data_IF_445214339751
#
_entry.id   IF_445214339751
#
_cell.length_a   1.000
_cell.length_b   1.000
_cell.length_c   1.000
_cell.angle_alpha   90.00
_cell.angle_beta   90.00
_cell.angle_gamma   90.00
#
_symmetry.space_group_name_H-M   'P 1'
#
loop_
_entity.id
_entity.type
_entity.pdbx_description
1 polymer ?
#
# COMPACT_ATOMS: atom_id res chain seq x y z
N UNK A 1 -4.15 -2.12 -53.42
CA UNK A 1 -4.54 -1.44 -52.70
C UNK A 1 -4.38 0.14 -52.83
N UNK A 2 -5.57 1.02 -53.21
CA UNK A 2 -5.06 2.49 -53.01
C UNK A 2 -4.41 3.32 -51.94
N UNK A 3 -3.75 4.30 -52.11
CA UNK A 3 -3.51 4.72 -51.01
C UNK A 3 -4.42 5.25 -50.07
N UNK A 4 -4.89 5.18 -48.85
CA UNK A 4 -5.57 5.53 -47.84
C UNK A 4 -5.43 7.23 -47.69
N UNK A 5 -6.72 8.12 -47.86
CA UNK A 5 -6.96 9.06 -48.32
C UNK A 5 -6.48 10.19 -46.77
N UNK A 6 -5.93 11.09 -47.01
CA UNK A 6 -5.20 11.45 -46.13
C UNK A 6 -6.16 12.00 -44.39
N UNK A 7 -7.19 11.89 -45.03
CA UNK A 7 -8.33 12.44 -44.31
C UNK A 7 -8.76 11.35 -42.91
N UNK A 8 -8.09 9.70 -43.02
CA UNK A 8 -8.22 8.77 -42.48
C UNK A 8 -6.92 9.11 -41.28
N UNK A 9 -5.89 9.55 -41.68
CA UNK A 9 -4.62 10.51 -40.86
C UNK A 9 -5.28 11.38 -40.38
N UNK A 10 -6.06 12.60 -40.44
CA UNK A 10 -6.23 13.40 -39.75
C UNK A 10 -7.24 13.01 -38.56
N UNK A 11 -7.87 12.45 -38.75
CA UNK A 11 -9.19 12.30 -37.41
C UNK A 11 -8.26 10.77 -36.25
N UNK A 12 -7.30 9.85 -36.90
CA UNK A 12 -6.38 9.53 -36.08
C UNK A 12 -5.64 10.15 -34.98
N UNK A 13 -4.93 11.48 -35.85
CA UNK A 13 -3.96 12.44 -35.17
C UNK A 13 -4.83 13.40 -34.43
N UNK A 14 -6.27 13.61 -34.46
CA UNK A 14 -6.93 14.27 -33.53
C UNK A 14 -7.35 13.62 -32.12
N UNK A 15 -7.68 12.07 -32.36
CA UNK A 15 -7.97 11.33 -31.34
C UNK A 15 -6.56 11.23 -30.39
N UNK A 16 -5.42 11.10 -30.97
CA UNK A 16 -4.01 10.86 -30.51
C UNK A 16 -3.44 12.26 -29.69
N UNK A 17 -3.75 13.35 -30.03
CA UNK A 17 -3.37 14.54 -29.58
C UNK A 17 -4.00 14.60 -28.32
N UNK A 18 -5.66 14.81 -28.26
CA UNK A 18 -6.35 14.53 -27.15
C UNK A 18 -5.82 13.30 -25.76
N UNK A 19 -5.56 12.52 -26.18
CA UNK A 19 -5.03 11.50 -25.40
C UNK A 19 -3.83 11.81 -25.02
N UNK A 20 -2.89 12.71 -25.51
CA UNK A 20 -1.23 13.26 -25.03
C UNK A 20 -1.69 14.31 -24.26
N UNK A 21 -2.62 15.20 -24.72
CA UNK A 21 -2.85 16.41 -23.81
C UNK A 21 -3.27 15.78 -22.08
N UNK A 22 -4.35 14.74 -22.44
CA UNK A 22 -5.30 14.33 -20.90
C UNK A 22 -3.75 13.54 -19.86
N UNK A 23 -2.96 12.86 -21.20
CA UNK A 23 -1.94 12.36 -20.19
C UNK A 23 -0.79 13.21 -19.95
N UNK A 24 -0.78 14.12 -20.67
CA UNK A 24 0.06 15.87 -19.72
C UNK A 24 -0.39 16.58 -18.94
N UNK A 25 -2.35 16.58 -18.63
CA UNK A 25 -2.48 16.94 -17.43
C UNK A 25 -2.67 15.87 -16.67
N UNK A 26 -3.20 14.69 -16.65
CA UNK A 26 -2.39 13.38 -15.97
C UNK A 26 -0.89 13.62 -15.29
N UNK A 27 -0.09 14.28 -16.27
CA UNK A 27 1.42 14.07 -16.07
C UNK A 27 2.03 15.09 -15.59
N UNK A 28 1.46 16.85 -16.00
CA UNK A 28 1.95 17.97 -15.39
C UNK A 28 1.14 17.57 -14.01
N UNK A 29 0.64 16.85 -13.93
CA UNK A 29 -0.12 16.13 -12.19
C UNK A 29 1.08 15.21 -11.69
N UNK A 30 1.92 14.25 -12.76
CA UNK A 30 2.84 13.57 -11.90
C UNK A 30 4.23 14.51 -11.81
N UNK A 31 4.18 15.41 -12.23
CA UNK A 31 5.46 17.05 -12.24
C UNK A 31 5.16 17.31 -10.86
N UNK A 32 3.78 17.74 -10.55
CA UNK A 32 3.59 18.80 -8.99
C UNK A 32 2.95 17.68 -7.95
N UNK A 33 3.87 17.16 -7.46
CA UNK A 33 3.81 16.19 -5.80
C UNK A 33 3.23 16.92 -5.12
N UNK A 34 1.81 17.53 -5.37
CA UNK A 34 1.07 17.96 -4.23
C UNK A 34 -0.20 17.07 -4.03
N UNK A 35 -0.66 17.38 -2.56
CA UNK A 35 -1.90 16.32 -2.47
C UNK A 35 -2.83 15.78 -3.19
N UNK A 36 -3.13 14.83 -3.88
CA UNK A 36 -4.55 14.48 -4.59
C UNK A 36 -5.62 14.31 -3.83
N UNK A 37 -6.31 15.55 -3.89
CA UNK A 37 -7.88 15.05 -3.83
C UNK A 37 -8.85 14.67 -4.52
N UNK A 38 -9.59 13.43 -3.91
CA UNK A 38 -10.80 12.92 -4.30
C UNK A 38 -10.77 12.01 -5.87
N UNK A 39 -9.71 12.41 -6.76
CA UNK A 39 -10.14 11.86 -8.05
C UNK A 39 -10.09 10.18 -8.76
N UNK A 40 -9.23 9.18 -7.82
CA UNK A 40 -9.37 7.94 -7.46
C UNK A 40 -10.62 7.53 -6.86
N UNK A 41 -11.61 8.13 -6.46
CA UNK A 41 -13.06 7.59 -5.57
C UNK A 41 -13.84 7.97 -6.99
N UNK A 42 -13.44 8.82 -8.23
CA UNK A 42 -14.43 9.25 -8.96
C UNK A 42 -14.19 8.18 -9.98
N UNK A 43 -15.66 7.97 -10.88
CA UNK A 43 -15.64 7.46 -11.48
C UNK A 43 -15.85 5.78 -11.36
N UNK A 44 -15.75 5.47 -9.60
CA UNK A 44 -16.28 3.89 -9.50
C UNK A 44 -17.07 2.73 -10.14
N UNK A 45 -18.45 4.28 -9.65
CA UNK A 45 -19.74 3.81 -10.27
C UNK A 45 -20.13 3.69 -11.63
N UNK A 46 -18.92 3.90 -12.44
CA UNK A 46 -18.95 3.23 -13.76
C UNK A 46 -18.61 1.90 -13.99
N UNK A 47 -18.40 1.22 -12.95
CA UNK A 47 -17.73 0.00 -13.11
C UNK A 47 -18.39 -1.25 -12.20
N UNK A 48 -19.94 -2.28 -13.66
CA UNK A 48 -20.68 -2.97 -12.48
C UNK A 48 -19.89 -3.61 -11.95
N UNK A 49 -18.99 -4.42 -11.38
CA UNK A 49 -18.53 -5.02 -10.48
C UNK A 49 -17.78 -3.99 -8.68
N UNK A 50 -17.66 -2.93 -9.04
CA UNK A 50 -17.19 -1.75 -8.37
C UNK A 50 -18.17 -1.35 -7.20
N UNK A 51 -18.79 -0.68 -8.18
CA UNK A 51 -19.84 0.02 -7.87
C UNK A 51 -20.83 -0.24 -6.72
N UNK A 52 -21.34 -1.69 -6.62
CA UNK A 52 -22.07 -2.36 -5.68
C UNK A 52 -21.42 -2.42 -4.53
N UNK A 53 -19.95 -2.89 -4.91
CA UNK A 53 -19.19 -3.00 -3.87
C UNK A 53 -19.14 -2.00 -2.57
N UNK A 54 -18.42 -0.93 -3.39
CA UNK A 54 -18.64 0.86 -3.08
C UNK A 54 -19.66 1.14 -2.29
N UNK A 55 -20.64 1.20 -3.08
CA UNK A 55 -22.21 1.67 -2.29
C UNK A 55 -22.21 0.28 -1.15
N UNK A 56 -22.05 -0.75 -0.93
CA UNK A 56 -21.94 -1.48 0.25
C UNK A 56 -21.56 -0.77 1.39
N UNK A 57 -20.24 -0.29 0.98
CA UNK A 57 -19.06 0.47 2.23
C UNK A 57 -20.00 1.68 2.69
N UNK A 58 -19.71 2.61 0.88
CA UNK A 58 -21.09 4.33 1.52
C UNK A 58 -22.18 4.14 2.24
N UNK A 59 -22.78 3.04 1.86
CA UNK A 59 -23.97 3.29 2.54
C UNK A 59 -24.31 2.45 4.30
N UNK A 60 -23.55 1.43 4.61
CA UNK A 60 -22.88 1.23 5.85
C UNK A 60 -21.79 1.21 6.51
N UNK A 61 -20.84 1.74 6.22
CA UNK A 61 -19.74 2.69 6.83
C UNK A 61 -20.52 3.61 7.49
N UNK A 62 -20.38 3.94 8.72
CA UNK A 62 -21.63 4.87 9.93
C UNK A 62 -20.14 6.17 9.73
N UNK A 63 -18.92 5.56 9.71
CA UNK A 63 -17.90 7.26 10.04
C UNK A 63 -17.65 7.14 7.99
N UNK A 64 -18.23 7.29 7.23
CA UNK A 64 -17.50 7.01 6.27
C UNK A 64 -16.74 7.41 5.37
N UNK A 65 -15.34 6.75 5.29
CA UNK A 65 -14.04 7.33 5.08
C UNK A 65 -13.74 6.37 3.40
N UNK A 66 -13.50 7.41 2.64
CA UNK A 66 -13.70 7.10 1.44
C UNK A 66 -12.53 6.10 0.69
N UNK A 67 -11.46 6.28 1.32
CA UNK A 67 -10.15 5.55 0.99
C UNK A 67 -10.56 4.08 1.67
N UNK A 68 -10.62 4.27 2.67
CA UNK A 68 -10.53 2.80 3.52
C UNK A 68 -11.77 1.94 3.06
N UNK A 69 -13.11 2.52 2.52
CA UNK A 69 -13.92 1.81 1.55
C UNK A 69 -13.50 1.57 0.12
N UNK A 70 -12.30 2.37 -0.44
CA UNK A 70 -12.42 1.78 -1.35
C UNK A 70 -11.19 0.69 -1.76
N UNK A 71 -9.74 0.63 -0.34
CA UNK A 71 -9.47 -0.71 -0.04
C UNK A 71 -10.03 -2.23 0.13
N UNK A 72 -11.58 -1.55 1.00
CA UNK A 72 -12.11 -2.44 1.28
C UNK A 72 -12.66 -2.97 -0.34
N UNK A 73 -13.43 -1.85 -1.30
CA UNK A 73 -14.13 -2.59 -2.09
C UNK A 73 -12.68 -3.67 -2.83
N UNK A 74 -11.82 -3.27 -2.96
CA UNK A 74 -10.50 -3.82 -4.04
C UNK A 74 -10.38 -4.82 -2.90
N UNK A 75 -10.34 -4.70 -1.88
CA UNK A 75 -9.97 -6.30 -1.40
C UNK A 75 -10.83 -7.49 -1.53
N UNK A 76 -12.49 -7.06 -1.58
CA UNK A 76 -13.34 -8.10 -2.49
C UNK A 76 -13.88 -8.04 -3.81
N UNK A 77 -13.45 -7.19 -4.32
CA UNK A 77 -13.41 -7.36 -5.62
C UNK A 77 -12.43 -8.32 -6.08
N UNK A 78 -10.86 -8.24 -5.52
CA UNK A 78 -9.73 -8.88 -6.15
C UNK A 78 -10.16 -10.33 -5.31
N UNK A 79 -11.15 -11.03 -4.57
CA UNK A 79 -11.50 -11.83 -4.15
C UNK A 79 -12.50 -12.45 -4.84
N UNK A 80 -13.03 -11.83 -5.20
CA UNK A 80 -14.11 -12.24 -6.25
C UNK A 80 -13.62 -12.88 -7.44
N UNK A 81 -13.10 -12.33 -8.22
CA UNK A 81 -12.77 -12.27 -9.25
C UNK A 81 -11.75 -13.47 -9.74
N UNK A 82 -10.84 -13.53 -8.32
CA UNK A 82 -9.74 -14.26 -8.04
C UNK A 82 -9.52 -15.42 -9.66
N UNK A 83 -10.35 -16.46 -9.85
CA UNK A 83 -10.77 -17.45 -10.92
C UNK A 83 -11.60 -17.04 -11.82
N UNK A 84 -12.02 -15.67 -12.37
CA UNK A 84 -12.59 -15.65 -13.27
C UNK A 84 -11.49 -14.52 -14.49
N UNK A 85 -10.34 -14.16 -14.11
CA UNK A 85 -9.08 -13.56 -14.77
C UNK A 85 -7.55 -14.71 -15.11
N UNK A 86 -7.41 -15.15 -16.36
CA UNK A 86 -6.25 -15.69 -16.36
C UNK A 86 -4.77 -14.77 -16.72
N UNK A 87 -4.23 -14.25 -15.64
CA UNK A 87 -3.33 -13.29 -15.91
C UNK A 87 -2.53 -14.01 -14.87
N UNK A 88 -0.73 -14.07 -15.81
CA UNK A 88 -0.15 -14.13 -14.76
C UNK A 88 0.64 -13.62 -13.48
N UNK A 89 -0.10 -12.74 -13.49
CA UNK A 89 -0.19 -12.48 -11.67
C UNK A 89 -1.19 -12.46 -10.50
N UNK A 90 -2.36 -13.29 -10.91
CA UNK A 90 -3.28 -12.96 -10.57
C UNK A 90 -4.34 -11.36 -9.81
N UNK A 91 -5.55 -11.43 -9.35
CA UNK A 91 -5.95 -10.15 -8.88
C UNK A 91 -5.12 -10.50 -7.14
N UNK A 92 -4.19 -10.64 -6.96
CA UNK A 92 -3.41 -11.08 -5.64
C UNK A 92 -3.02 -9.67 -5.49
N UNK A 93 -3.38 -9.27 -4.17
CA UNK A 93 -3.45 -7.95 -3.96
C UNK A 93 -2.44 -7.77 -2.11
N UNK A 94 -1.89 -7.08 -2.06
CA UNK A 94 -1.10 -6.73 -0.64
C UNK A 94 -1.52 -5.36 -0.69
N UNK A 95 -2.23 -5.32 0.55
CA UNK A 95 -2.97 -3.61 0.69
C UNK A 95 -2.86 -3.29 2.14
N UNK A 96 -2.55 -1.82 2.52
CA UNK A 96 -2.67 -1.58 3.60
C UNK A 96 -3.57 -0.10 3.89
N UNK A 97 -4.24 -0.28 4.85
CA UNK A 97 -5.70 0.65 5.25
C UNK A 97 -5.13 1.56 6.58
N UNK A 98 -4.84 2.23 6.05
CA UNK A 98 -3.96 3.56 6.78
C UNK A 98 -5.15 4.61 7.24
N UNK A 99 -5.45 5.27 8.87
CA UNK A 99 -6.54 5.99 8.95
C UNK A 99 -5.90 6.17 10.36
N UNK A 100 -6.23 7.49 11.14
CA UNK A 100 -6.13 7.85 11.97
C UNK A 100 -6.99 6.97 13.15
N UNK A 101 -7.08 6.83 14.42
CA UNK A 101 -7.78 6.50 15.35
C UNK A 101 -8.98 6.86 15.37
N UNK A 102 -10.16 6.14 15.09
CA UNK A 102 -11.59 6.36 15.20
C UNK A 102 -11.91 6.86 13.75
N UNK A 103 -11.04 6.66 12.75
CA UNK A 103 -11.72 6.93 11.14
C UNK A 103 -12.35 5.50 10.83
N UNK A 104 -12.96 4.33 11.31
CA UNK A 104 -13.86 3.78 10.79
C UNK A 104 -12.90 2.37 10.29
N UNK A 105 -12.14 2.39 10.79
CA UNK A 105 -10.95 0.77 10.54
C UNK A 105 -11.49 -0.06 11.08
N UNK A 106 -12.23 -0.52 11.84
CA UNK A 106 -13.02 -1.97 12.16
C UNK A 106 -13.89 -2.19 11.56
N UNK A 107 -14.33 -1.00 11.32
CA UNK A 107 -15.99 -1.22 10.67
C UNK A 107 -15.70 -1.59 8.97
N UNK A 108 -14.71 -0.74 8.31
CA UNK A 108 -14.21 -1.57 7.28
C UNK A 108 -14.00 -3.09 7.08
N UNK A 109 -13.02 -3.24 8.10
CA UNK A 109 -12.75 -4.61 7.94
C UNK A 109 -14.03 -5.53 8.29
N UNK A 110 -15.21 -5.44 9.43
CA UNK A 110 -16.49 -5.77 9.40
C UNK A 110 -17.58 -6.03 8.43
N UNK A 111 -17.13 -4.79 7.73
CA UNK A 111 -18.40 -4.86 6.16
C UNK A 111 -17.57 -5.51 4.97
N UNK A 112 -15.87 -5.96 4.94
CA UNK A 112 -15.50 -7.25 3.88
C UNK A 112 -16.20 -8.12 4.42
N UNK A 113 -15.87 -8.71 5.74
CA UNK A 113 -16.17 -9.85 5.79
C UNK A 113 -17.72 -10.41 6.25
N UNK A 114 -18.58 -9.27 6.33
CA UNK A 114 -19.91 -9.64 6.29
C UNK A 114 -20.72 -10.02 4.96
N UNK A 115 -19.73 -8.79 3.78
CA UNK A 115 -19.91 -8.91 2.46
C UNK A 115 -19.71 -10.56 1.85
N UNK A 116 -18.69 -10.85 2.24
CA UNK A 116 -18.28 -12.25 1.82
C UNK A 116 -18.70 -13.04 2.59
N UNK A 117 -19.59 -12.67 3.47
CA UNK A 117 -20.23 -14.09 4.34
C UNK A 117 -21.88 -14.26 4.24
N UNK A 118 -22.48 -13.30 3.23
CA UNK A 118 -23.76 -13.09 3.00
C UNK A 118 -23.97 -14.63 2.02
N UNK A 119 -25.50 -15.12 2.17
CA UNK A 119 -25.57 -16.62 2.09
C UNK A 119 -25.09 -16.49 0.64
N UNK A 120 -25.62 -15.94 -0.25
CA UNK A 120 -25.18 -16.37 -1.58
C UNK A 120 -23.59 -16.49 -2.21
N UNK A 121 -23.11 -16.40 -0.91
CA UNK A 121 -21.46 -16.74 -0.66
C UNK A 121 -21.05 -17.61 0.22
N UNK A 122 -21.81 -18.08 0.84
CA UNK A 122 -21.64 -18.93 2.26
C UNK A 122 -21.68 -20.12 1.74
N UNK A 123 -22.95 -20.61 0.19
CA UNK A 123 -22.99 -21.52 -0.43
C UNK A 123 -21.76 -22.11 -1.09
N UNK A 124 -20.73 -21.43 -0.97
CA UNK A 124 -19.59 -21.47 -1.99
C UNK A 124 -18.58 -21.66 -1.11
N UNK A 125 -18.31 -21.57 0.59
CA UNK A 125 -17.70 -22.18 1.42
C UNK A 125 -16.22 -20.76 1.47
N UNK A 126 -16.80 -19.70 0.81
CA UNK A 126 -15.95 -18.68 0.83
C UNK A 126 -15.60 -17.98 2.04
N UNK A 127 -16.70 -18.10 3.13
CA UNK A 127 -15.61 -17.51 4.38
C UNK A 127 -14.68 -18.55 4.98
N UNK A 128 -14.44 -19.81 4.74
CA UNK A 128 -13.24 -20.67 5.15
C UNK A 128 -12.20 -19.83 4.67
N UNK A 129 -12.31 -19.32 4.07
CA UNK A 129 -11.12 -19.20 3.16
C UNK A 129 -9.95 -17.40 3.81
N UNK A 130 -11.29 -16.71 4.39
CA UNK A 130 -10.78 -15.31 4.97
C UNK A 130 -10.33 -15.99 6.27
N UNK A 131 -9.25 -15.52 6.85
CA UNK A 131 -8.55 -15.53 8.21
C UNK A 131 -7.89 -14.22 8.75
N UNK A 132 -7.84 -14.14 9.60
CA UNK A 132 -7.47 -12.71 10.46
C UNK A 132 -6.22 -12.18 10.12
N UNK A 133 -5.36 -13.82 10.54
CA UNK A 133 -3.91 -13.76 11.16
C UNK A 133 -3.14 -15.00 10.32
N UNK A 134 -2.25 -15.37 10.12
CA UNK A 134 -1.24 -16.12 9.65
C UNK A 134 0.19 -15.73 10.58
N UNK A 135 0.60 -16.87 11.11
CA UNK A 135 1.65 -16.94 12.17
C UNK A 135 2.99 -17.45 11.54
N UNK A 136 3.09 -18.17 10.69
CA UNK A 136 4.07 -18.78 9.83
C UNK A 136 3.84 -19.62 8.60
N UNK A 137 5.42 -19.19 8.22
CA UNK A 137 4.99 -19.76 5.94
C UNK A 137 4.46 -21.38 6.16
N UNK A 138 4.46 -22.17 7.37
CA UNK A 138 4.07 -23.85 7.48
C UNK A 138 2.55 -23.06 7.46
N UNK A 139 2.19 -22.45 8.17
CA UNK A 139 0.91 -21.96 8.77
C UNK A 139 0.10 -21.63 7.69
N UNK A 140 0.69 -20.86 6.47
CA UNK A 140 0.31 -20.12 5.33
C UNK A 140 -0.09 -20.93 4.43
N UNK A 141 1.27 -21.80 4.08
CA UNK A 141 1.27 -22.95 2.98
C UNK A 141 -0.25 -24.40 3.23
N UNK A 142 -0.34 -24.70 4.45
CA UNK A 142 -0.92 -25.76 5.01
C UNK A 142 -2.26 -24.87 4.99
N UNK A 143 -2.69 -23.83 5.49
CA UNK A 143 -4.10 -23.06 5.06
C UNK A 143 -4.66 -23.43 3.50
N UNK A 144 -3.34 -22.66 2.93
CA UNK A 144 -3.88 -22.61 1.55
C UNK A 144 -4.14 -23.98 0.97
N UNK A 145 -3.38 -24.71 0.99
CA UNK A 145 -3.93 -25.90 0.96
C UNK A 145 -5.36 -26.88 0.73
N UNK A 146 -5.21 -25.87 2.68
CA UNK A 146 -7.00 -26.58 2.95
C UNK A 146 -7.80 -25.91 2.26
N UNK A 147 -7.91 -24.52 1.56
CA UNK A 147 -8.63 -24.01 1.23
C UNK A 147 -8.28 -23.76 -0.55
N UNK A 148 -7.92 -24.99 -1.47
CA UNK A 148 -7.84 -25.07 -2.64
C UNK A 148 -7.28 -23.65 -3.39
N UNK A 149 -6.00 -23.35 -2.67
CA UNK A 149 -5.26 -22.30 -3.12
C UNK A 149 -5.56 -21.00 -2.93
N UNK A 150 -6.64 -20.36 -1.91
CA UNK A 150 -7.45 -19.18 -1.60
C UNK A 150 -7.34 -18.82 -0.53
N UNK A 151 -6.60 -17.97 -0.08
CA UNK A 151 -6.93 -17.20 0.99
C UNK A 151 -7.31 -15.41 0.87
N UNK A 152 -7.69 -15.14 1.86
CA UNK A 152 -7.68 -13.78 2.26
C UNK A 152 -7.48 -13.43 3.44
N UNK A 153 -6.69 -12.41 3.98
CA UNK A 153 -5.82 -12.39 5.42
C UNK A 153 -6.23 -10.83 5.55
N UNK A 154 -7.29 -10.84 6.71
CA UNK A 154 -7.32 -9.73 7.23
C UNK A 154 -7.09 -8.91 8.49
N UNK A 155 -5.72 -8.14 8.78
CA UNK A 155 -4.73 -8.10 9.74
C UNK A 155 -5.34 -6.56 10.76
N UNK A 156 -5.64 -6.72 11.75
CA UNK A 156 -5.68 -5.22 12.72
C UNK A 156 -4.48 -5.24 13.28
N UNK A 157 -4.35 -4.17 13.49
CA UNK A 157 -3.09 -3.84 13.73
C UNK A 157 -2.23 -4.05 13.42
N UNK A 158 -1.70 -4.20 11.86
CA UNK A 158 -1.00 -4.35 11.31
C UNK A 158 0.37 -4.37 11.71
N UNK A 159 0.87 -2.93 11.97
CA UNK A 159 2.20 -2.98 12.38
C UNK A 159 2.38 -3.69 13.56
N UNK A 160 1.81 -4.48 14.55
CA UNK A 160 2.34 -5.48 15.79
C UNK A 160 2.27 -6.53 14.90
N UNK A 161 1.20 -7.11 14.17
CA UNK A 161 1.89 -7.93 13.35
C UNK A 161 3.11 -8.44 12.93
N UNK A 162 3.62 -6.97 11.64
CA UNK A 162 4.84 -6.76 11.39
C UNK A 162 5.81 -6.61 12.37
N UNK A 163 5.88 -6.24 14.15
CA UNK A 163 6.62 -6.03 14.74
C UNK A 163 7.19 -7.50 15.38
N UNK A 164 6.28 -8.93 15.45
CA UNK A 164 6.16 -10.10 15.63
C UNK A 164 7.07 -11.16 14.59
N UNK A 165 6.78 -10.51 13.68
CA UNK A 165 6.81 -11.21 12.55
C UNK A 165 8.54 -10.95 11.87
N UNK A 166 8.99 -9.40 12.67
CA UNK A 166 10.40 -9.37 11.98
C UNK A 166 11.10 -9.36 13.22
N UNK A 167 10.60 -9.72 14.38
CA UNK A 167 11.31 -9.95 15.39
C UNK A 167 12.56 -10.41 15.51
N UNK A 168 13.78 -9.98 15.92
CA UNK A 168 15.27 -9.86 15.68
C UNK A 168 15.38 -12.22 16.27
N UNK A 169 14.87 -12.70 17.58
CA UNK A 169 14.62 -13.61 17.37
C UNK A 169 13.22 -14.47 17.32
N UNK A 170 12.94 -14.06 16.18
CA UNK A 170 11.37 -14.60 15.27
C UNK A 170 12.18 -15.91 15.10
N UNK A 171 11.38 -17.42 15.09
CA UNK A 171 11.70 -18.65 15.15
C UNK A 171 12.01 -18.88 13.30
N UNK A 172 12.77 -19.45 12.81
CA UNK A 172 12.86 -19.31 11.48
C UNK A 172 11.82 -19.43 10.62
N UNK A 173 10.81 -20.11 11.11
CA UNK A 173 9.58 -20.35 10.62
C UNK A 173 8.31 -19.35 10.09
N UNK A 174 8.71 -18.29 11.05
CA UNK A 174 8.26 -17.13 11.02
C UNK A 174 8.78 -15.85 10.11
N UNK A 175 10.23 -16.09 10.20
CA UNK A 175 11.09 -15.05 9.05
C UNK A 175 10.97 -15.17 8.23
N UNK A 176 10.86 -16.54 7.57
CA UNK A 176 10.06 -17.13 6.27
C UNK A 176 9.13 -16.81 5.69
N UNK A 177 8.25 -16.02 6.48
CA UNK A 177 7.07 -15.65 6.17
C UNK A 177 6.46 -14.44 5.25
N UNK A 178 7.07 -13.34 5.46
CA UNK A 178 7.46 -12.25 4.47
C UNK A 178 8.14 -12.39 2.76
N UNK A 179 8.76 -13.45 3.13
CA UNK A 179 9.43 -13.95 1.22
C UNK A 179 8.51 -15.05 1.18
N UNK A 180 7.51 -15.77 1.62
CA UNK A 180 6.24 -16.45 1.50
C UNK A 180 5.67 -15.79 1.13
N UNK A 181 5.20 -14.64 1.31
CA UNK A 181 4.12 -13.97 0.85
C UNK A 181 4.77 -12.67 -0.17
N UNK A 182 5.67 -12.43 -0.45
CA UNK A 182 6.24 -11.99 -1.84
C UNK A 182 6.23 -13.41 -3.01
N UNK A 183 6.39 -14.81 -2.68
CA UNK A 183 6.13 -15.23 -3.67
C UNK A 183 4.87 -15.58 -4.40
N UNK A 184 4.13 -15.90 -3.16
CA UNK A 184 2.50 -15.83 -3.07
C UNK A 184 2.03 -14.44 -3.99
N UNK A 185 2.13 -13.15 -3.77
CA UNK A 185 1.85 -12.42 -4.36
C UNK A 185 2.26 -12.30 -5.98
N UNK A 186 3.13 -13.59 -6.10
CA UNK A 186 3.49 -13.15 -7.70
C UNK A 186 2.91 -14.24 -8.34
N UNK A 187 1.99 -14.94 -7.59
CA UNK A 187 0.58 -16.01 -8.14
C UNK A 187 2.17 -17.46 -8.47
N UNK A 188 3.14 -17.16 -7.68
CA UNK A 188 4.11 -18.64 -8.26
C UNK A 188 3.60 -19.96 -7.72
N UNK A 189 3.83 -21.14 -8.30
CA UNK A 189 3.08 -22.71 -7.85
C UNK A 189 3.69 -23.14 -6.76
N UNK A 190 3.24 -23.37 -5.74
CA UNK A 190 4.06 -24.05 -5.16
C UNK A 190 3.47 -26.22 -4.57
N UNK A 191 4.49 -26.65 -4.14
CA UNK A 191 3.93 -28.01 -3.80
C UNK A 191 4.03 -28.57 -2.36
N UNK A 192 3.11 -28.95 -1.74
CA UNK A 192 3.29 -29.12 -0.17
C UNK A 192 3.96 -30.33 0.23
N UNK A 193 5.45 -30.63 0.55
CA UNK A 193 6.02 -32.22 0.45
C UNK A 193 4.92 -32.98 1.09
N UNK A 194 5.20 -34.31 1.04
CA UNK A 194 4.28 -34.98 1.89
C UNK A 194 4.91 -35.69 2.98
N UNK A 195 4.95 -35.63 3.88
CA UNK A 195 6.12 -36.09 5.00
C UNK A 195 6.23 -37.88 4.54
N UNK A 196 7.28 -38.71 4.78
CA UNK A 196 7.88 -40.11 4.85
C UNK A 196 7.00 -40.70 5.44
N UNK A 197 5.99 -41.46 4.85
CA UNK A 197 5.11 -42.36 5.52
C UNK A 197 3.56 -42.13 5.48
N UNK A 198 3.18 -40.95 5.14
CA UNK A 198 1.61 -40.68 4.45
C UNK A 198 1.33 -41.24 3.42
N UNK A 199 0.53 -41.60 3.36
CA UNK A 199 -0.12 -42.15 1.79
C UNK A 199 -1.16 -40.89 0.78
N UNK A 200 -0.90 -39.83 1.58
CA UNK A 200 -1.62 -38.71 0.76
C UNK A 200 -0.65 -38.29 -0.39
N UNK A 201 -0.76 -38.00 -1.48
CA UNK A 201 -0.57 -37.44 -2.51
C UNK A 201 -0.06 -35.91 -2.43
N UNK A 202 0.97 -35.53 -2.95
CA UNK A 202 1.69 -34.12 -2.74
C UNK A 202 0.52 -32.90 -3.38
N UNK A 203 0.24 -32.39 -2.25
CA UNK A 203 -0.71 -31.19 -3.06
C UNK A 203 -0.07 -30.04 -4.08
N UNK A 204 0.01 -30.19 -4.98
CA UNK A 204 0.21 -29.14 -5.87
C UNK A 204 -0.46 -27.99 -5.65
N UNK A 205 0.03 -26.67 -5.67
CA UNK A 205 -1.58 -25.15 -6.22
C UNK A 205 -0.69 -25.40 -7.15
N UNK A 206 -1.25 -25.16 -8.16
CA UNK A 206 0.01 -24.45 -9.62
C UNK A 206 -0.79 -22.86 -9.75
N UNK A 207 -1.57 -22.23 -9.33
CA UNK A 207 -2.21 -21.19 -9.50
C UNK A 207 -2.42 -20.43 -7.57
N UNK A 208 -2.17 -19.99 -6.70
CA UNK A 208 -2.34 -19.48 -5.78
C UNK A 208 -3.16 -18.31 -5.45
N UNK A 209 -4.26 -18.12 -5.25
CA UNK A 209 -4.55 -16.54 -4.80
C UNK A 209 -4.20 -16.43 -3.14
N UNK A 210 -3.33 -15.53 -3.36
CA UNK A 210 -3.44 -14.97 -1.83
C UNK A 210 -3.30 -13.21 -1.67
N UNK A 211 -4.24 -12.76 -1.11
CA UNK A 211 -4.39 -11.28 -0.72
C UNK A 211 -4.15 -11.10 0.51
N UNK A 212 -3.67 -10.02 1.12
CA UNK A 212 -4.04 -9.67 2.37
C UNK A 212 -4.14 -7.89 2.82
N UNK A 213 -4.79 -7.31 3.48
CA UNK A 213 -5.62 -6.26 3.87
C UNK A 213 -4.98 -6.26 5.20
N UNK A 214 -3.96 -5.35 5.62
CA UNK A 214 -3.47 -4.96 6.63
C UNK A 214 -3.94 -3.61 7.16
N UNK A 215 -4.89 -3.39 8.63
CA UNK A 215 -5.49 -1.97 8.98
C UNK A 215 -4.18 -1.39 9.88
N UNK A 216 -4.33 -0.17 9.83
CA UNK A 216 -3.26 0.41 11.21
C UNK A 216 -3.38 2.26 11.13
N UNK A 217 -2.46 2.31 11.69
CA UNK A 217 -2.32 3.94 11.90
C UNK A 217 -1.06 4.01 11.27
N UNK A 218 -0.42 5.69 10.37
CA UNK A 218 0.51 5.80 9.83
C UNK A 218 1.92 5.41 11.15
N UNK A 219 1.80 4.90 12.04
CA UNK A 219 3.01 4.76 13.20
C UNK A 219 3.51 3.17 12.23
N UNK A 220 2.79 2.09 11.64
CA UNK A 220 3.14 1.39 11.28
C UNK A 220 4.54 1.18 10.42
N UNK A 221 4.77 2.61 10.22
CA UNK A 221 6.04 2.68 8.88
C UNK A 221 7.24 2.59 10.19
N UNK A 222 6.96 2.64 11.24
CA UNK A 222 8.17 2.50 12.15
C UNK A 222 8.55 0.97 11.98
N UNK A 223 7.84 -0.03 11.48
CA UNK A 223 7.79 -1.37 11.37
C UNK A 223 8.68 -1.80 10.30
N UNK A 224 9.10 -0.36 9.21
CA UNK A 224 9.67 -1.05 7.89
C UNK A 224 11.16 -0.59 8.18
N UNK A 225 12.19 -1.17 7.71
CA UNK A 225 13.29 -0.99 7.48
C UNK A 225 13.46 -1.05 5.97
N UNK A 226 14.87 -0.56 5.77
CA UNK A 226 15.42 -0.55 4.65
C UNK A 226 15.55 -1.08 3.64
N UNK A 227 15.90 -2.22 4.53
CA UNK A 227 15.53 -3.82 3.61
C UNK A 227 14.41 -4.14 3.16
N UNK A 228 13.32 -3.67 3.51
CA UNK A 228 11.92 -3.68 3.41
C UNK A 228 11.87 -2.99 1.28
N UNK A 229 12.75 -2.19 1.55
CA UNK A 229 12.45 -1.13 0.09
C UNK A 229 13.32 -2.28 -1.05
N UNK A 230 14.79 -2.78 -0.65
CA UNK A 230 15.60 -3.50 -1.82
C UNK A 230 14.67 -4.37 -1.74
N UNK A 231 14.24 -5.22 -0.80
CA UNK A 231 13.89 -6.47 -1.24
C UNK A 231 12.65 -6.56 -2.14
N UNK A 232 11.62 -5.12 -2.08
CA UNK A 232 10.33 -5.00 -2.80
C UNK A 232 9.16 -5.38 -1.71
N UNK A 233 8.98 -5.47 -0.43
CA UNK A 233 7.88 -6.02 0.02
C UNK A 233 6.83 -4.64 -0.08
N UNK A 234 7.61 -3.60 0.14
CA UNK A 234 6.93 -2.25 0.54
C UNK A 234 6.69 -1.93 -1.39
N UNK A 235 7.11 -2.11 -2.16
CA UNK A 235 6.95 -1.90 -3.47
C UNK A 235 5.73 -2.28 -4.40
N UNK A 236 5.21 -3.59 -3.06
CA UNK A 236 4.09 -4.32 -3.84
C UNK A 236 2.54 -4.10 -3.01
N UNK A 237 3.52 -3.32 -1.62
CA UNK A 237 1.92 -2.73 -1.09
C UNK A 237 0.88 -1.13 -1.71
N UNK A 238 -0.17 -1.70 -1.74
CA UNK A 238 -1.16 -0.72 -1.88
C UNK A 238 -1.77 -0.17 -0.95
N UNK A 239 -1.53 1.27 -0.60
CA UNK A 239 -1.43 2.34 0.51
C UNK A 239 -2.68 3.02 0.32
N UNK A 240 -4.16 2.55 1.00
CA UNK A 240 -4.89 3.62 0.87
C UNK A 240 -4.79 4.57 2.44
N UNK A 241 -4.50 5.57 2.08
CA UNK A 241 -4.31 6.22 3.80
C UNK A 241 -5.44 7.29 3.44
N UNK A 242 -5.97 7.48 4.72
CA UNK A 242 -7.48 8.44 5.06
C UNK A 242 -6.01 9.28 5.92
N UNK A 243 -6.18 10.66 5.68
CA UNK A 243 -5.39 11.35 6.48
C UNK A 243 -5.94 11.97 7.35
N UNK A 244 -7.13 12.43 7.55
CA UNK A 244 -8.16 12.70 8.37
C UNK A 244 -9.40 12.01 9.29
N UNK A 245 -9.52 11.87 9.76
CA UNK A 245 -10.62 11.37 10.51
C UNK A 245 -12.20 11.42 9.63
N UNK A 246 -12.50 10.53 9.05
CA UNK A 246 -13.95 10.46 8.36
C UNK A 246 -14.86 11.27 8.96
N UNK A 247 -16.25 11.63 8.42
CA UNK A 247 -17.35 12.74 9.34
C UNK A 247 -17.46 12.02 10.84
N UNK A 248 -17.96 13.25 11.45
CA UNK A 248 -18.14 12.54 12.91
C UNK A 248 -19.94 11.68 12.74
N UNK A 249 -19.31 10.44 13.85
CA UNK A 249 -20.49 9.15 13.57
C UNK A 249 -21.81 10.18 14.23
N UNK A 250 -23.08 10.30 13.03
CA UNK A 250 -23.94 10.76 13.63
C UNK A 250 -24.78 9.53 14.37
N UNK A 251 -25.94 9.95 15.06
CA UNK A 251 -26.43 9.09 16.16
C UNK A 251 -27.21 7.77 15.12
N UNK A 252 -27.59 8.13 13.58
CA UNK A 252 -28.75 7.50 12.93
C UNK A 252 -27.78 6.27 12.45
N UNK A 253 -26.69 6.76 12.08
CA UNK A 253 -25.48 6.02 11.08
C UNK A 253 -25.04 5.16 12.65
N UNK A 254 -24.80 5.41 13.71
CA UNK A 254 -24.25 4.32 14.73
C UNK A 254 -25.44 3.16 14.94
N UNK A 255 -27.04 3.49 14.72
CA UNK A 255 -28.15 2.73 15.27
C UNK A 255 -28.58 1.85 13.31
N UNK A 256 -27.65 2.00 12.90
CA UNK A 256 -27.70 1.58 11.15
C UNK A 256 -27.44 -0.38 11.52
N UNK A 257 -28.42 -0.89 11.74
CA UNK A 257 -28.09 -2.30 12.14
C UNK A 257 -27.73 -2.46 10.13
N UNK A 258 -26.71 -3.20 9.92
CA UNK A 258 -26.17 -3.82 8.93
C UNK A 258 -27.06 -5.17 8.49
N UNK A 259 -28.12 -4.73 8.76
CA UNK A 259 -29.11 -6.44 8.60
C UNK A 259 -29.88 -5.90 7.04
N UNK A 260 -29.61 -5.43 6.11
CA UNK A 260 -30.04 -5.11 4.68
C UNK A 260 -29.15 -6.10 3.96
N UNK A 261 -29.58 -6.53 2.32
CA UNK A 261 -29.36 -7.71 1.65
C UNK A 261 -27.97 -6.71 0.91
N UNK A 262 -27.36 -7.36 1.25
CA UNK A 262 -25.46 -6.40 0.19
C UNK A 262 -26.08 -6.42 -0.95
N UNK A 263 -26.02 -5.43 -1.85
CA UNK A 263 -25.94 -5.62 -3.45
C UNK A 263 -24.98 -5.99 -4.20
N UNK A 264 -25.10 -7.51 -4.74
CA UNK A 264 -23.75 -7.43 -5.36
C UNK A 264 -23.88 -8.27 -6.61
N UNK A 265 -24.11 -7.73 -7.76
CA UNK A 265 -24.10 -8.23 -8.99
C UNK A 265 -22.55 -8.57 -8.93
N UNK A 266 -22.21 -10.33 -9.28
CA UNK A 266 -21.35 -11.05 -10.32
C UNK A 266 -21.77 -10.47 -11.36
N UNK A 267 -20.41 -10.77 -12.20
CA UNK A 267 -20.98 -10.43 -13.87
C UNK A 267 -20.73 -11.79 -14.16
N UNK A 268 -22.05 -12.15 -14.06
CA UNK A 268 -23.35 -13.96 -14.72
C UNK A 268 -22.45 -14.87 -14.07
N UNK A 269 -24.05 -15.86 -13.38
CA UNK A 269 -23.90 -16.57 -12.41
C UNK A 269 -23.58 -17.73 -13.71
N UNK A 270 -22.79 -17.71 -15.10
CA UNK A 270 -22.20 -18.82 -15.78
C UNK A 270 -21.11 -19.73 -14.51
N UNK A 271 -21.66 -20.86 -14.81
CA UNK A 271 -20.57 -21.88 -13.91
C UNK A 271 -18.86 -21.64 -14.51
N UNK A 272 -18.09 -21.14 -13.40
CA UNK A 272 -16.51 -20.70 -13.17
C UNK A 272 -15.51 -21.83 -14.25
N UNK A 273 -16.32 -22.03 -15.59
CA UNK A 273 -15.64 -22.74 -16.16
C UNK A 273 -15.01 -23.05 -16.99
N UNK A 274 -14.43 -21.19 -17.99
CA UNK A 274 -13.23 -21.20 -18.49
C UNK A 274 -13.01 -19.71 -17.80
N UNK A 275 -11.48 -19.37 -17.27
CA UNK A 275 -11.16 -18.01 -16.62
C UNK A 275 -10.58 -17.07 -18.22
N UNK A 276 -11.19 -16.46 -18.15
CA UNK A 276 -11.76 -15.27 -19.14
C UNK A 276 -9.98 -14.94 -19.41
N UNK A 277 -9.27 -14.30 -20.92
CA UNK A 277 -8.14 -13.67 -20.88
C UNK A 277 -8.75 -12.42 -21.02
N UNK A 278 -8.09 -11.45 -20.13
CA UNK A 278 -8.43 -9.73 -20.29
C UNK A 278 -8.25 -9.24 -21.41
N UNK A 279 -8.82 -8.68 -21.74
CA UNK A 279 -8.30 -7.66 -23.05
C UNK A 279 -9.03 -6.37 -23.26
N UNK A 280 -7.71 -5.60 -23.07
CA UNK A 280 -7.64 -4.45 -23.34
C UNK A 280 -7.41 -3.68 -24.37
N UNK A 281 -8.78 -2.53 -24.58
CA UNK A 281 -8.60 -1.50 -25.76
C UNK A 281 -7.62 -0.98 -26.38
N UNK A 282 -7.38 -0.87 -27.44
CA UNK A 282 -6.25 -0.21 -27.99
C UNK A 282 -5.63 0.81 -27.34
N UNK A 283 -6.35 1.96 -26.94
CA UNK A 283 -6.56 3.16 -26.38
C UNK A 283 -6.24 3.02 -24.97
N UNK A 284 -6.55 2.02 -24.39
CA UNK A 284 -6.21 1.90 -23.36
C UNK A 284 -4.60 0.73 -22.83
N UNK A 285 -4.13 0.33 -23.88
CA UNK A 285 -2.92 -0.33 -24.20
C UNK A 285 -2.21 0.89 -24.39
N UNK A 286 -2.09 1.91 -25.47
CA UNK A 286 -1.70 3.10 -25.63
C UNK A 286 -1.49 3.74 -23.99
N UNK A 287 -2.51 4.23 -23.75
CA UNK A 287 -2.43 5.02 -22.31
C UNK A 287 -1.33 4.06 -21.22
N UNK A 288 -1.46 2.69 -21.37
CA UNK A 288 -0.77 1.99 -19.87
C UNK A 288 0.64 2.40 -20.70
N UNK A 289 1.77 2.21 -22.05
CA UNK A 289 2.61 2.29 -22.70
C UNK A 289 3.09 3.38 -22.37
N UNK A 290 2.31 5.07 -22.37
CA UNK A 290 2.65 6.43 -22.17
C UNK A 290 3.23 5.93 -20.70
N UNK A 291 2.28 5.79 -19.61
CA UNK A 291 2.56 5.54 -18.01
C UNK A 291 3.99 4.87 -18.22
N UNK A 292 3.76 3.95 -18.58
CA UNK A 292 4.85 2.74 -18.38
C UNK A 292 6.30 3.72 -18.50
N UNK A 293 6.35 4.44 -20.33
CA UNK A 293 7.84 5.24 -20.68
C UNK A 293 7.92 6.40 -19.65
N UNK A 294 7.14 6.83 -19.14
CA UNK A 294 7.05 7.85 -17.69
C UNK A 294 7.69 7.97 -16.67
N UNK A 295 7.31 6.74 -16.11
CA UNK A 295 7.60 6.48 -14.44
C UNK A 295 8.79 5.20 -14.89
N UNK A 296 9.23 4.75 -16.23
CA UNK A 296 10.73 4.37 -16.40
C UNK A 296 11.62 5.56 -16.52
N UNK A 297 11.19 6.74 -16.73
CA UNK A 297 11.98 7.59 -16.94
C UNK A 297 12.35 8.11 -15.87
N UNK A 298 11.16 8.58 -14.79
CA UNK A 298 11.75 8.89 -13.41
C UNK A 298 12.70 7.69 -12.54
N UNK A 299 11.92 6.63 -13.03
CA UNK A 299 13.02 5.53 -12.57
C UNK A 299 14.49 5.53 -12.55
N UNK A 300 14.70 6.13 -14.00
CA UNK A 300 16.00 6.70 -14.12
C UNK A 300 17.23 7.94 -14.22
N UNK A 301 16.19 8.76 -13.63
CA UNK A 301 16.64 10.59 -13.50
C UNK A 301 17.00 10.30 -11.86
N UNK A 302 16.30 8.94 -10.94
CA UNK A 302 16.60 8.79 -9.79
C UNK A 302 17.93 7.95 -8.93
N UNK A 303 19.04 8.30 -9.77
CA UNK A 303 20.14 7.71 -10.16
C UNK A 303 21.02 7.58 -8.45
N UNK A 304 20.54 7.95 -7.79
CA UNK A 304 21.33 8.43 -6.38
C UNK A 304 20.69 8.03 -5.57
N UNK A 305 19.03 7.33 -5.23
CA UNK A 305 18.42 6.67 -4.27
C UNK A 305 17.44 5.15 -4.80
N UNK A 306 18.49 4.58 -4.69
CA UNK A 306 18.21 3.03 -4.74
C UNK A 306 16.82 2.91 -4.16
N UNK A 307 16.58 3.28 -2.88
CA UNK A 307 15.39 3.04 -1.78
C UNK A 307 14.35 3.37 -2.83
N UNK A 308 14.00 4.79 -3.56
CA UNK A 308 13.03 5.13 -3.96
C UNK A 308 13.03 4.84 -5.77
N UNK A 309 13.90 3.91 -6.32
CA UNK A 309 14.05 3.46 -7.31
C UNK A 309 13.38 2.11 -7.25
N UNK A 310 13.16 1.12 -6.15
CA UNK A 310 12.74 -0.05 -5.95
C UNK A 310 11.35 0.05 -6.13
N UNK A 311 10.74 1.57 -5.61
CA UNK A 311 9.25 1.94 -5.35
C UNK A 311 8.41 2.03 -6.62
N UNK A 312 9.45 1.82 -7.76
CA UNK A 312 8.79 2.78 -9.14
C UNK A 312 8.76 1.42 -9.78
N UNK A 313 9.10 0.29 -9.51
CA UNK A 313 9.23 -0.89 -10.41
C UNK A 313 7.96 -1.34 -10.29
N UNK A 314 7.55 -1.66 -9.47
CA UNK A 314 5.95 -2.42 -9.61
C UNK A 314 4.63 -1.71 -9.82
N UNK A 315 4.70 -0.06 -10.38
CA UNK A 315 3.21 0.64 -10.47
C UNK A 315 3.11 0.08 -11.88
N UNK A 316 3.17 -0.34 -13.07
CA UNK A 316 3.21 -1.33 -14.17
C UNK A 316 2.01 -2.41 -13.26
N UNK A 317 2.88 -3.14 -13.07
CA UNK A 317 2.45 -4.35 -12.78
C UNK A 317 0.84 -4.38 -11.72
N UNK A 318 1.06 -3.58 -10.88
CA UNK A 318 -0.32 -3.46 -9.98
C UNK A 318 -1.30 -2.77 -10.83
N UNK A 319 -0.99 -1.65 -11.59
CA UNK A 319 -1.87 -0.82 -12.71
C UNK A 319 -2.53 -2.15 -13.35
N UNK A 320 -1.75 -2.69 -13.72
CA UNK A 320 -2.35 -4.00 -14.92
C UNK A 320 -3.30 -4.70 -13.56
N UNK A 321 -2.94 -5.42 -12.64
CA UNK A 321 -3.87 -6.17 -11.69
C UNK A 321 -5.04 -5.00 -11.45
N UNK A 322 -5.17 -4.07 -10.91
CA UNK A 322 -6.27 -2.90 -10.69
C UNK A 322 -7.09 -3.13 -11.75
N UNK A 323 -6.63 -2.83 -13.24
CA UNK A 323 -7.48 -2.51 -14.30
C UNK A 323 -9.01 -3.77 -14.34
N UNK A 324 -8.16 -4.96 -14.25
CA UNK A 324 -8.62 -5.38 -14.72
C UNK A 324 -9.91 -6.01 -13.78
N UNK A 325 -9.96 -5.06 -12.42
CA UNK A 325 -11.30 -5.33 -11.65
C UNK A 325 -12.26 -3.98 -12.23
N UNK A 326 -11.86 -3.23 -12.92
CA UNK A 326 -12.95 -2.68 -14.10
C UNK A 326 -13.36 -3.25 -15.45
N UNK A 327 -13.34 -4.51 -15.43
CA UNK A 327 -13.63 -5.07 -16.90
C UNK A 327 -14.95 -5.39 -16.87
N UNK A 328 -15.43 -5.14 -17.83
CA UNK A 328 -17.50 -6.24 -18.03
C UNK A 328 -17.14 -7.23 -17.80
N UNK A 329 -18.66 -8.19 -18.04
CA UNK A 329 -18.68 -9.33 -17.85
C UNK A 329 -17.90 -10.28 -18.83
N UNK A 330 -17.76 -9.47 -20.12
CA UNK A 330 -16.78 -10.16 -21.08
C UNK A 330 -15.15 -10.58 -20.57
N UNK A 331 -15.13 -9.61 -19.58
CA UNK A 331 -13.55 -9.31 -19.48
C UNK A 331 -12.87 -8.21 -20.18
N UNK A 332 -13.66 -7.80 -21.43
CA UNK A 332 -13.01 -6.18 -21.98
C UNK A 332 -12.64 -5.48 -20.88
N UNK A 333 -11.51 -4.11 -20.83
CA UNK A 333 -10.95 -3.29 -20.02
C UNK A 333 -10.74 -1.99 -21.71
N UNK A 334 -11.94 -0.91 -20.63
CA UNK A 334 -12.04 0.52 -21.38
C UNK A 334 -10.78 0.99 -21.03
N UNK A 335 -10.40 1.75 -21.79
CA UNK A 335 -9.58 3.69 -21.55
C UNK A 335 -10.38 3.92 -20.13
N UNK A 336 -11.51 4.40 -20.03
CA UNK A 336 -11.99 4.39 -18.25
C UNK A 336 -11.30 3.74 -17.48
N UNK A 337 -11.27 2.34 -17.74
CA UNK A 337 -10.81 1.12 -16.64
C UNK A 337 -9.66 1.39 -15.91
N UNK A 338 -8.81 1.65 -17.15
CA UNK A 338 -7.00 1.57 -17.21
C UNK A 338 -6.68 2.86 -16.66
N UNK A 339 -7.42 4.25 -17.23
CA UNK A 339 -7.42 5.63 -16.81
C UNK A 339 -7.08 5.36 -15.15
N UNK A 340 -8.70 5.08 -14.56
CA UNK A 340 -9.03 4.67 -13.13
C UNK A 340 -7.80 3.99 -12.55
N UNK A 341 -7.93 2.50 -12.80
CA UNK A 341 -6.43 2.01 -12.59
C UNK A 341 -4.99 3.13 -12.09
N UNK A 342 -5.19 3.14 -13.13
CA UNK A 342 -3.71 4.17 -13.69
C UNK A 342 -3.20 5.34 -11.86
N UNK A 343 -4.87 6.32 -12.00
CA UNK A 343 -4.94 6.89 -10.89
C UNK A 343 -4.89 6.25 -9.43
N UNK A 344 -5.51 5.43 -8.97
CA UNK A 344 -5.42 4.78 -7.79
C UNK A 344 -3.83 4.57 -7.71
N UNK A 345 -3.27 3.72 -8.61
CA UNK A 345 -1.43 3.38 -8.21
C UNK A 345 -0.93 4.90 -7.32
N UNK A 346 -1.27 5.94 -8.63
CA UNK A 346 -0.50 6.75 -7.98
C UNK A 346 -0.95 7.60 -7.04
N UNK A 347 -1.83 7.56 -6.41
CA UNK A 347 -2.63 7.94 -5.23
C UNK A 347 -2.09 7.39 -3.76
N UNK A 348 -2.39 5.85 -4.49
CA UNK A 348 -1.36 4.78 -3.40
C UNK A 348 0.53 5.15 -3.48
N UNK A 349 1.01 5.26 -4.53
CA UNK A 349 2.39 5.82 -4.41
C UNK A 349 2.58 6.92 -3.80
N UNK A 350 1.50 8.16 -4.06
CA UNK A 350 1.56 9.33 -3.48
C UNK A 350 1.90 8.95 -1.77
N UNK A 351 0.54 8.53 -1.51
CA UNK A 351 0.48 7.95 0.11
C UNK A 351 1.75 7.35 0.76
N UNK A 352 2.07 6.35 0.00
CA UNK A 352 3.40 5.73 0.40
C UNK A 352 4.65 6.41 0.47
N UNK A 353 4.79 7.45 -0.44
CA UNK A 353 5.56 8.33 -0.37
C UNK A 353 5.65 9.08 0.96
N UNK A 354 4.70 9.66 0.56
CA UNK A 354 4.50 11.17 1.90
C UNK A 354 4.67 10.81 3.23
N UNK A 355 4.22 9.00 3.55
CA UNK A 355 4.53 8.41 4.95
C UNK A 355 5.95 8.16 4.72
N UNK A 356 6.57 7.83 3.60
CA UNK A 356 7.93 7.37 3.79
C UNK A 356 8.85 8.62 4.11
N UNK A 357 8.81 9.90 3.65
CA UNK A 357 9.13 10.98 3.91
C UNK A 357 9.19 11.04 5.02
N UNK A 358 8.15 11.42 5.50
CA UNK A 358 7.70 11.56 7.27
C UNK A 358 8.67 10.65 7.99
N UNK A 359 8.61 9.72 7.77
CA UNK A 359 9.31 8.56 8.71
C UNK A 359 10.71 7.55 8.45
N UNK A 360 11.06 7.90 7.14
CA UNK A 360 12.38 7.79 6.66
C UNK A 360 13.27 8.56 6.02
N UNK A 361 12.99 9.46 5.29
CA UNK A 361 13.26 10.74 4.75
C UNK A 361 13.67 11.92 4.98
N UNK A 362 12.61 12.71 6.26
CA UNK A 362 12.80 13.54 7.11
C UNK A 362 12.77 13.53 8.03
N UNK A 363 11.99 12.52 8.95
CA UNK A 363 11.73 12.54 10.17
C UNK A 363 13.31 11.80 10.91
N UNK A 364 13.70 12.43 11.70
CA UNK A 364 14.66 11.94 13.16
C UNK A 364 13.83 11.15 13.50
N UNK A 365 13.83 9.39 13.49
CA UNK A 365 13.65 8.24 13.78
C UNK A 365 13.05 8.99 15.72
N UNK A 366 11.93 8.71 16.06
CA UNK A 366 11.61 9.07 17.53
C UNK A 366 12.42 8.69 18.40
N UNK A 367 13.19 7.44 18.38
CA UNK A 367 14.15 7.11 19.05
C UNK A 367 16.11 7.58 19.01
N UNK A 368 16.03 8.17 18.01
CA UNK A 368 17.08 9.08 17.52
C UNK A 368 17.16 10.65 18.42
N UNK A 369 15.71 10.70 18.09
CA UNK A 369 15.40 12.07 18.75
C UNK A 369 15.23 12.05 20.74
N UNK A 370 14.82 10.59 20.74
CA UNK A 370 14.64 10.46 22.25
C UNK A 370 16.10 9.94 22.95
N UNK A 371 17.45 9.79 22.13
CA UNK A 371 18.43 9.61 22.61
C UNK A 371 19.29 11.05 22.45
N UNK A 372 18.93 11.78 21.92
CA UNK A 372 18.95 13.61 21.77
C UNK A 372 18.73 13.83 23.05
N UNK A 373 17.46 13.61 23.59
CA UNK A 373 16.80 14.40 24.84
C UNK A 373 17.30 13.65 26.07
N UNK A 374 17.54 12.49 26.09
CA UNK A 374 18.33 11.67 27.13
C UNK A 374 19.90 12.39 27.23
N UNK A 375 20.40 12.65 26.03
CA UNK A 375 21.86 13.31 26.49
C UNK A 375 21.34 14.61 27.00
N UNK A 376 20.67 15.87 26.55
CA UNK A 376 19.95 17.20 27.58
C UNK A 376 19.98 17.06 28.52
N UNK A 377 18.86 16.08 28.99
CA UNK A 377 18.66 15.32 30.40
C UNK A 377 20.16 15.51 31.06
N UNK A 378 21.02 14.27 30.83
CA UNK A 378 21.85 14.13 31.81
C UNK A 378 22.52 15.63 32.07
N UNK A 379 23.20 15.78 30.85
CA UNK A 379 23.99 17.41 31.08
C UNK A 379 23.15 18.43 31.55
N UNK A 380 21.99 18.66 31.46
CA UNK A 380 21.30 19.56 32.71
C UNK A 380 21.05 19.26 34.06
N UNK A 381 20.89 17.76 34.12
CA UNK A 381 21.19 17.30 35.82
C UNK A 381 22.57 17.28 36.06
N UNK A 382 23.27 16.42 35.65
CA UNK A 382 24.75 15.89 35.88
C UNK A 382 25.98 17.56 36.24
N UNK A 383 25.67 18.29 35.36
CA UNK A 383 26.20 19.71 35.19
C UNK A 383 26.01 20.94 35.54
N UNK A 384 24.90 21.40 35.89
CA UNK A 384 24.30 22.32 35.86
C UNK A 384 24.72 23.39 34.81
N UNK A 385 25.51 22.92 33.52
CA UNK A 385 25.72 23.84 32.34
C UNK A 385 24.26 23.91 31.77
N UNK A 386 24.27 24.52 30.74
CA UNK A 386 23.24 25.09 29.82
C UNK A 386 23.90 24.86 28.17
N UNK A 387 25.09 24.49 28.22
CA UNK A 387 25.68 24.21 27.20
C UNK A 387 27.07 23.37 26.94
N UNK A 388 26.70 23.00 25.67
CA UNK A 388 27.82 21.53 25.85
C UNK A 388 28.25 21.84 24.16
N UNK A 389 29.48 21.52 24.28
CA UNK A 389 30.12 21.18 23.01
C UNK A 389 29.34 20.19 21.84
N UNK A 390 29.24 20.31 20.49
CA UNK A 390 28.88 19.70 19.51
C UNK A 390 29.19 18.31 19.70
N UNK A 391 30.88 18.13 19.38
CA UNK A 391 31.52 16.95 19.41
C UNK A 391 31.18 16.29 21.05
N UNK A 392 31.03 16.98 21.62
CA UNK A 392 30.87 16.23 23.08
C UNK A 392 29.08 15.43 23.32
N UNK A 393 27.97 16.41 22.62
CA UNK A 393 27.23 15.74 22.17
C UNK A 393 26.78 14.59 21.30
N UNK A 394 27.47 14.31 20.64
CA UNK A 394 28.00 13.35 19.71
C UNK A 394 28.50 12.17 20.29
N UNK A 395 29.13 12.35 20.92
CA UNK A 395 29.78 11.18 21.79
C UNK A 395 28.78 10.60 22.97
N UNK A 396 28.38 11.67 23.34
CA UNK A 396 27.16 10.92 24.74
C UNK A 396 25.81 10.54 24.00
N UNK A 397 25.60 11.12 22.93
CA UNK A 397 24.75 10.38 21.64
C UNK A 397 24.95 9.27 21.18
N UNK A 398 25.71 8.73 20.82
CA UNK A 398 26.32 7.92 19.87
C UNK A 398 25.66 7.48 18.53
N UNK A 399 25.73 9.00 18.08
CA UNK A 399 25.09 9.24 16.93
C UNK A 399 25.88 9.22 15.49
N UNK A 400 25.75 8.42 14.38
CA UNK A 400 26.73 9.16 13.04
C UNK A 400 26.75 10.72 12.80
N UNK A 401 27.42 10.89 11.89
CA UNK A 401 27.52 12.30 11.01
C UNK A 401 26.32 12.66 10.72
N UNK A 402 25.47 11.71 9.64
CA UNK A 402 24.25 12.18 8.67
C UNK A 402 22.99 11.96 10.12
N UNK A 403 23.03 11.35 11.34
CA UNK A 403 21.82 11.21 12.48
C UNK A 403 22.00 12.81 13.37
N UNK A 404 23.41 13.51 13.35
CA UNK A 404 23.57 13.93 13.70
C UNK A 404 22.56 15.46 13.44
N UNK A 405 23.31 15.81 12.10
CA UNK A 405 22.14 16.72 11.41
C UNK A 405 20.75 16.90 11.54
N UNK A 406 20.44 15.53 11.44
CA UNK A 406 19.03 15.33 11.29
C UNK A 406 18.51 15.84 12.93
N UNK A 407 19.06 15.10 13.94
CA UNK A 407 18.49 15.27 15.53
C UNK A 407 18.55 17.21 15.57
N UNK A 408 19.55 17.56 15.63
CA UNK A 408 20.11 19.02 16.08
C UNK A 408 19.01 19.57 14.97
N UNK A 409 18.70 19.80 14.02
CA UNK A 409 17.44 20.44 13.18
C UNK A 409 16.20 20.28 13.78
N UNK A 410 16.14 19.04 14.35
CA UNK A 410 14.99 18.55 14.91
C UNK A 410 14.81 19.40 16.53
N UNK A 411 15.83 19.58 17.10
CA UNK A 411 15.58 19.97 18.20
C UNK A 411 15.75 21.36 18.55
N UNK A 412 16.15 21.91 17.19
CA UNK A 412 15.79 23.12 16.60
C UNK A 412 14.64 23.80 16.33
N UNK A 413 13.89 22.57 15.77
CA UNK A 413 12.65 23.94 15.23
C UNK A 413 11.40 23.46 16.35
N UNK A 414 11.83 22.55 17.07
CA UNK A 414 10.98 22.29 18.38
C UNK A 414 11.27 23.10 19.70
N UNK A 415 12.34 24.00 19.28
CA UNK A 415 12.78 24.95 20.63
C UNK A 415 13.27 24.57 21.19
N UNK A 416 14.10 23.64 21.39
CA UNK A 416 14.87 22.75 22.76
C UNK A 416 15.89 22.88 22.45
N UNK A 417 16.79 23.29 21.66
CA UNK A 417 18.46 23.73 21.72
C UNK A 417 18.67 25.02 20.71
N UNK A 418 19.75 25.74 20.99
CA UNK A 418 20.25 26.43 19.60
C UNK A 418 21.59 26.08 19.67
N UNK A 419 21.93 25.86 18.11
CA UNK A 419 23.48 25.83 17.92
C UNK A 419 23.80 27.05 17.43
N UNK A 420 25.36 27.25 18.23
CA UNK A 420 26.00 28.43 17.78
C UNK A 420 27.87 28.18 17.45
N UNK A 421 28.70 28.97 17.03
CA UNK A 421 29.53 29.20 16.95
C UNK A 421 30.54 30.54 17.90
N UNK A 422 31.49 29.67 18.54
CA UNK A 422 32.21 30.25 19.19
C UNK A 422 34.04 30.11 18.91
N UNK A 423 34.58 31.36 18.63
CA UNK A 423 35.89 31.42 18.47
C UNK A 423 36.64 31.25 19.84
N UNK A 424 37.53 30.40 20.00
CA UNK A 424 38.19 29.72 21.10
C UNK A 424 39.46 30.90 21.24
N UNK A 425 40.22 30.96 22.36
CA UNK A 425 41.50 31.73 22.59
C UNK A 425 42.83 31.56 21.61
N UNK A 426 42.88 30.26 21.11
CA UNK A 426 43.50 29.82 20.34
C UNK A 426 43.01 29.91 18.48
N UNK A 427 41.95 30.88 18.21
CA UNK A 427 41.63 31.14 17.08
C UNK A 427 40.91 30.18 16.49
N UNK A 428 40.44 28.76 16.97
CA UNK A 428 39.51 27.56 16.42
C UNK A 428 37.96 27.89 16.64
N UNK A 429 37.42 27.84 15.75
CA UNK A 429 36.36 28.13 16.07
C UNK A 429 35.64 26.48 16.02
N UNK A 430 34.71 26.32 17.41
CA UNK A 430 34.17 25.58 18.05
C UNK A 430 32.41 25.73 17.68
N UNK A 431 31.74 24.59 17.58
CA UNK A 431 30.55 24.80 17.43
C UNK A 431 29.65 24.03 19.16
N UNK A 432 29.16 24.85 18.96
CA UNK A 432 28.50 24.49 20.75
C UNK A 432 26.78 25.16 20.47
N UNK A 433 26.09 23.83 21.34
CA UNK A 433 24.92 23.42 21.34
C UNK A 433 24.23 24.37 22.88
N UNK A 434 23.46 25.14 22.89
CA UNK A 434 22.92 26.10 23.95
C UNK A 434 21.46 25.23 24.24
N UNK A 435 21.18 24.57 25.27
CA UNK A 435 20.00 23.66 25.32
C UNK A 435 18.87 25.19 26.62
N UNK A 436 17.90 25.29 25.97
CA UNK A 436 17.14 26.10 26.36
C UNK A 436 15.94 25.35 27.51
N UNK A 437 16.30 26.37 28.30
CA UNK A 437 15.19 25.79 29.59
C UNK A 437 13.71 25.95 29.17
N UNK A 438 13.39 24.50 29.43
CA UNK A 438 12.45 24.33 29.09
C UNK A 438 11.65 24.23 31.04
#
# INVERSE_FOLDING_TARGET
QPPLQKEEIVSAVASGTDLLSELQEDTDYFENWGEFEEGAIEGIDAFDLLRPIYGNFKKYMGRFSPRLALGGTVSVAGFLTRHWFNIHYQTNFLMLCIAPPGAGKNRTKELVQRILSAEHYAQKNLSDAVCQKIGTAPALMKFLAERNGVVLTIIDEFGEYLREIKAKNASPHRADLEPAIKELYSGSPFSIPVLKGDMEVAKTIANPFFSMMGLGTESIFHFFSKADFINGFLSRLLIFREPKPGAPLTFEESTRVSEGEFQLVLPSQAPFVEAVRPQWSKDAQEYFDAFTKLYTKKQHTIEYDLEKQHLYARLGENALRLSVLTSNSEGHISLQGMKWAVRLIIDCFQSKMTLLNRYFFTGVSQELLEKGLRVIKKITVKRRSDQVRKSEFMRFANLTLKEEDLVLKEMEARELINTFVERNTNYKLTQWIRINKT
#
